data_IF_786607415273
#
_entry.id   IF_786607415273
#
_cell.length_a   1.000
_cell.length_b   1.000
_cell.length_c   1.000
_cell.angle_alpha   90.00
_cell.angle_beta   90.00
_cell.angle_gamma   90.00
#
_symmetry.space_group_name_H-M   'P 1'
#
loop_
_entity.id
_entity.type
_entity.pdbx_description
1 polymer ?
#
# COMPACT_ATOMS: atom_id res chain seq x y z
N UNK A 1 -13.47 -22.84 78.03
CA UNK A 1 -14.54 -22.76 77.21
C UNK A 1 -13.96 -21.93 75.83
N UNK A 2 -14.13 -21.87 74.23
CA UNK A 2 -13.08 -21.48 73.25
C UNK A 2 -13.39 -20.14 72.91
N UNK A 3 -12.42 -19.10 72.34
CA UNK A 3 -12.76 -18.42 71.35
C UNK A 3 -11.10 -17.99 71.24
N UNK A 4 -11.18 -18.57 69.46
CA UNK A 4 -10.52 -17.89 68.19
C UNK A 4 -9.95 -16.45 67.87
N UNK A 5 -8.74 -16.69 67.11
CA UNK A 5 -7.94 -15.67 66.77
C UNK A 5 -8.42 -14.95 65.39
N UNK A 6 -8.44 -13.74 65.77
CA UNK A 6 -9.22 -12.94 64.38
C UNK A 6 -8.24 -13.10 63.06
N UNK A 7 -8.65 -13.52 62.12
CA UNK A 7 -7.76 -12.91 60.97
C UNK A 7 -7.04 -11.65 60.50
N UNK A 8 -6.26 -11.10 60.40
CA UNK A 8 -5.70 -9.97 59.57
C UNK A 8 -5.76 -10.09 57.91
N UNK A 9 -6.83 -9.89 57.20
CA UNK A 9 -6.48 -9.86 55.88
C UNK A 9 -5.58 -8.86 55.29
N UNK A 10 -4.09 -9.41 54.83
CA UNK A 10 -3.14 -8.52 54.12
C UNK A 10 -4.05 -8.14 52.71
N UNK A 11 -4.03 -7.03 52.76
CA UNK A 11 -4.30 -6.54 51.20
C UNK A 11 -3.60 -7.15 49.83
N UNK A 12 -4.26 -6.95 49.20
CA UNK A 12 -4.16 -7.67 47.83
C UNK A 12 -3.42 -6.91 47.12
N UNK A 13 -1.97 -7.30 47.02
CA UNK A 13 -0.96 -6.72 46.09
C UNK A 13 -1.72 -6.23 44.60
N UNK A 14 -2.43 -6.14 43.60
CA UNK A 14 -2.71 -6.00 42.22
C UNK A 14 -1.55 -6.08 41.71
N UNK A 15 -1.29 -7.09 41.05
CA UNK A 15 -0.52 -7.22 39.87
C UNK A 15 -0.78 -6.27 38.80
N UNK A 16 0.29 -5.03 39.03
CA UNK A 16 0.09 -3.96 37.67
C UNK A 16 0.33 -5.20 36.45
N UNK A 17 -0.08 -4.97 35.35
CA UNK A 17 0.14 -5.75 33.99
C UNK A 17 1.52 -5.16 33.73
N UNK A 18 2.92 -6.00 33.77
CA UNK A 18 4.10 -5.71 33.31
C UNK A 18 3.94 -5.54 31.93
N UNK A 19 5.05 -4.37 31.65
CA UNK A 19 4.59 -3.79 30.26
C UNK A 19 5.75 -4.77 29.63
N UNK A 20 5.25 -5.57 28.19
CA UNK A 20 6.40 -6.38 27.59
C UNK A 20 7.59 -5.22 27.29
N UNK A 21 9.05 -5.80 28.01
CA UNK A 21 10.30 -5.29 27.56
C UNK A 21 10.77 -6.38 26.30
N UNK A 22 10.11 -6.11 25.20
CA UNK A 22 10.29 -7.30 24.25
C UNK A 22 10.58 -6.60 23.13
N UNK A 23 12.12 -6.14 22.30
CA UNK A 23 12.36 -5.73 21.24
C UNK A 23 11.40 -6.76 19.98
N UNK A 24 10.50 -7.69 20.32
CA UNK A 24 9.96 -9.03 19.26
C UNK A 24 8.81 -7.72 18.67
N UNK A 25 8.86 -7.94 17.41
CA UNK A 25 7.67 -7.30 16.44
C UNK A 25 6.41 -8.57 16.15
N UNK A 26 5.05 -8.04 17.02
CA UNK A 26 4.39 -9.31 17.18
C UNK A 26 4.02 -9.25 15.28
N UNK A 27 3.19 -10.41 15.17
CA UNK A 27 2.66 -10.60 13.88
C UNK A 27 1.23 -11.49 14.51
N UNK A 28 0.34 -11.43 13.59
CA UNK A 28 -1.35 -12.16 13.98
C UNK A 28 -1.83 -12.17 12.63
N UNK A 29 -2.47 -13.39 12.66
CA UNK A 29 -3.14 -13.25 11.19
C UNK A 29 -4.68 -13.39 11.12
N UNK A 30 -5.13 -12.49 9.84
CA UNK A 30 -6.65 -12.14 10.46
C UNK A 30 -7.32 -13.77 10.03
N UNK A 31 -8.57 -13.26 10.46
CA UNK A 31 -9.43 -14.61 10.08
C UNK A 31 -9.85 -14.70 8.78
N UNK A 32 -10.53 -15.59 8.15
CA UNK A 32 -10.62 -16.19 7.25
C UNK A 32 -11.79 -15.29 6.32
N UNK A 33 -11.50 -14.72 4.83
CA UNK A 33 -12.09 -14.25 4.20
C UNK A 33 -12.46 -14.41 2.73
N UNK A 34 -13.60 -13.91 1.95
CA UNK A 34 -12.93 -14.05 0.38
C UNK A 34 -12.22 -13.60 -0.30
N UNK A 35 -11.14 -13.97 -1.30
CA UNK A 35 -10.11 -13.73 -1.47
C UNK A 35 -11.17 -12.35 -2.86
N UNK A 36 -10.18 -11.19 -2.37
CA UNK A 36 -10.73 -10.40 -3.52
C UNK A 36 -10.02 -10.16 -4.82
N UNK A 37 -9.19 -10.87 -5.22
CA UNK A 37 -9.01 -11.36 -6.88
C UNK A 37 -10.36 -12.93 -7.69
N UNK A 38 -10.52 -13.78 -6.66
CA UNK A 38 -10.83 -14.74 -6.79
C UNK A 38 -11.96 -15.76 -5.39
N UNK A 39 -13.36 -14.91 -5.97
CA UNK A 39 -14.40 -14.70 -4.82
C UNK A 39 -14.66 -16.42 -4.48
N UNK A 40 -14.26 -17.59 -5.10
CA UNK A 40 -14.80 -18.58 -5.13
C UNK A 40 -13.25 -19.07 -4.00
N UNK A 41 -12.39 -18.30 -3.34
CA UNK A 41 -11.14 -18.35 -2.81
C UNK A 41 -11.01 -18.15 -1.57
N UNK A 42 -10.57 -18.92 -0.74
CA UNK A 42 -10.15 -18.46 1.01
C UNK A 42 -8.39 -17.46 1.08
N UNK A 43 -9.06 -16.02 1.45
CA UNK A 43 -7.93 -15.62 2.01
C UNK A 43 -7.83 -15.42 3.51
N UNK A 44 -6.44 -14.93 3.95
CA UNK A 44 -6.35 -14.56 5.09
C UNK A 44 -4.99 -13.93 4.96
N UNK A 45 -4.63 -12.78 5.74
CA UNK A 45 -3.45 -11.99 5.75
C UNK A 45 -2.19 -12.48 7.25
N UNK A 46 -1.40 -12.15 7.31
CA UNK A 46 -0.52 -11.79 8.31
C UNK A 46 -0.30 -10.43 8.70
N UNK A 47 -0.41 -9.72 9.49
CA UNK A 47 -0.54 -8.36 10.19
C UNK A 47 0.46 -7.80 11.01
N UNK A 48 1.13 -7.28 11.12
CA UNK A 48 1.78 -6.31 12.21
C UNK A 48 0.97 -5.73 13.07
N UNK A 49 1.24 -5.79 14.22
CA UNK A 49 0.53 -5.27 15.55
C UNK A 49 0.02 -3.71 15.14
N UNK A 50 -1.02 -3.30 14.73
CA UNK A 50 -1.26 -2.28 13.99
C UNK A 50 -1.03 -1.20 15.48
N UNK A 51 -0.82 -1.21 16.79
CA UNK A 51 -0.96 -0.56 17.58
C UNK A 51 0.88 -0.51 18.44
N UNK A 52 1.39 -1.35 17.54
CA UNK A 52 2.72 -1.56 17.88
C UNK A 52 3.38 -0.13 17.53
N UNK A 53 3.87 1.05 18.51
CA UNK A 53 4.41 2.44 18.37
C UNK A 53 5.17 2.52 17.45
N UNK A 54 6.56 1.53 17.30
CA UNK A 54 7.51 1.33 16.35
C UNK A 54 7.23 0.88 14.71
N UNK A 55 5.66 1.03 14.62
CA UNK A 55 5.58 0.74 12.98
C UNK A 55 6.12 0.99 12.51
N UNK A 56 5.81 2.41 12.18
CA UNK A 56 6.59 3.41 11.37
C UNK A 56 8.62 3.22 10.95
N UNK A 57 9.06 2.43 11.92
CA UNK A 57 10.34 2.23 11.65
C UNK A 57 10.53 0.53 11.50
N UNK A 58 9.26 -0.16 11.61
CA UNK A 58 9.68 -1.47 11.17
C UNK A 58 8.94 -1.19 9.43
N UNK A 59 8.84 -0.77 9.06
CA UNK A 59 7.22 -0.34 8.04
C UNK A 59 8.68 -0.59 6.58
N UNK A 60 9.56 0.25 6.79
CA UNK A 60 10.81 -0.11 5.64
C UNK A 60 11.59 -1.63 5.52
N UNK A 61 11.32 -1.84 6.61
CA UNK A 61 11.91 -3.98 7.36
C UNK A 61 10.65 -4.74 6.54
N UNK A 62 9.38 -3.95 6.86
CA UNK A 62 8.21 -5.20 6.34
C UNK A 62 8.03 -5.00 4.90
N UNK A 63 8.11 -3.92 4.19
CA UNK A 63 8.48 -3.92 2.89
C UNK A 63 9.20 -4.77 2.04
N UNK A 64 10.34 -4.91 2.59
CA UNK A 64 11.73 -5.72 2.52
C UNK A 64 11.04 -7.21 2.68
N UNK A 65 10.45 -7.51 3.30
CA UNK A 65 9.74 -8.62 3.66
C UNK A 65 8.23 -9.49 2.97
N UNK A 66 7.67 -8.25 2.38
CA UNK A 66 6.87 -8.27 0.86
C UNK A 66 5.60 -8.30 1.84
N UNK A 67 5.03 -7.42 2.78
CA UNK A 67 4.23 -6.55 3.83
C UNK A 67 4.01 -5.54 2.22
N UNK A 68 3.32 -5.33 3.01
CA UNK A 68 2.31 -3.61 2.08
C UNK A 68 1.29 -3.37 3.05
N UNK A 69 1.12 -1.79 2.89
CA UNK A 69 0.38 -0.62 3.79
C UNK A 69 -1.08 -0.97 3.41
N UNK A 70 -2.42 -1.06 3.61
CA UNK A 70 -3.87 -0.63 3.76
C UNK A 70 -4.11 0.77 5.21
N UNK A 71 -4.41 1.74 4.94
CA UNK A 71 -4.58 2.24 6.08
C UNK A 71 -3.59 2.33 7.88
N UNK A 72 -3.60 2.04 8.53
CA UNK A 72 -3.08 2.11 9.49
C UNK A 72 -2.60 -0.11 9.52
N UNK A 73 -2.55 -0.56 8.62
CA UNK A 73 -2.57 -1.71 8.92
C UNK A 73 -1.07 -2.09 8.06
N UNK A 74 -0.03 -2.77 8.61
CA UNK A 74 0.68 -3.39 7.78
C UNK A 74 0.45 -5.33 7.27
N UNK A 75 0.38 -5.64 6.54
CA UNK A 75 -0.17 -6.41 5.64
C UNK A 75 0.24 -7.23 5.10
N UNK A 76 0.40 -9.21 4.74
CA UNK A 76 1.06 -9.52 3.99
C UNK A 76 -0.05 -11.03 3.78
N UNK A 77 -0.64 -11.18 2.29
CA UNK A 77 -1.16 -12.44 2.29
C UNK A 77 -0.61 -13.94 2.82
N UNK A 78 -1.22 -14.63 3.65
CA UNK A 78 -0.65 -15.41 3.86
C UNK A 78 -1.84 -16.93 4.00
N UNK A 79 -2.66 -16.74 3.06
CA UNK A 79 -3.41 -17.99 2.61
C UNK A 79 -2.86 -19.85 2.62
N UNK A 80 -3.84 -20.18 3.31
CA UNK A 80 -3.43 -21.28 3.20
C UNK A 80 -3.20 -22.82 2.31
N UNK A 81 -3.77 -22.43 1.38
CA UNK A 81 -3.64 -22.91 0.06
C UNK A 81 -3.14 -21.96 -1.17
N UNK A 82 -2.83 -20.61 -1.11
CA UNK A 82 -2.99 -19.86 -2.14
C UNK A 82 -1.63 -19.21 -1.86
N UNK A 83 -0.30 -19.08 -2.78
CA UNK A 83 1.04 -18.54 -2.95
C UNK A 83 0.65 -17.62 -4.11
N UNK A 84 -0.68 -16.93 -4.75
CA UNK A 84 -0.37 -15.99 -6.11
C UNK A 84 0.13 -14.93 -6.00
N UNK A 85 -0.24 -13.91 -4.63
CA UNK A 85 -0.03 -12.75 -4.81
C UNK A 85 1.66 -12.45 -4.30
N UNK A 86 2.44 -12.43 -5.18
CA UNK A 86 4.06 -11.77 -5.32
C UNK A 86 4.34 -10.14 -4.71
N UNK A 87 4.87 -10.30 -3.43
CA UNK A 87 5.44 -8.73 -4.09
C UNK A 87 6.75 -8.22 -5.15
N UNK A 88 5.89 -7.35 -5.64
CA UNK A 88 6.83 -7.12 -6.94
C UNK A 88 7.33 -5.12 -6.85
N UNK A 89 8.45 -5.26 -6.98
CA UNK A 89 9.59 -3.43 -6.90
C UNK A 89 10.10 -3.37 -7.93
N UNK A 90 10.17 -1.98 -8.42
CA UNK A 90 11.36 -1.93 -9.48
C UNK A 90 12.87 -1.30 -8.80
N UNK A 91 13.52 -1.58 -9.75
CA UNK A 91 14.93 -1.10 -9.32
C UNK A 91 15.21 0.18 -10.34
N UNK A 92 14.72 1.25 -9.35
CA UNK A 92 14.47 2.56 -9.94
C UNK A 92 15.72 3.52 -10.60
N UNK A 93 16.98 2.83 -10.62
CA UNK A 93 18.12 3.46 -11.27
C UNK A 93 18.39 2.37 -12.41
N UNK A 94 17.65 1.20 -12.68
CA UNK A 94 18.07 0.33 -14.06
C UNK A 94 16.72 0.62 -14.35
N UNK A 95 16.19 1.34 -13.96
CA UNK A 95 14.47 1.27 -14.57
C UNK A 95 14.60 2.54 -15.95
N UNK A 96 14.14 1.69 -17.42
CA UNK A 96 14.24 1.99 -18.55
C UNK A 96 12.45 2.07 -19.05
N UNK A 97 12.17 2.82 -19.30
CA UNK A 97 10.74 3.00 -20.19
C UNK A 97 10.84 2.23 -21.66
N UNK A 98 9.89 1.62 -21.51
CA UNK A 98 9.47 0.98 -23.05
C UNK A 98 9.27 1.95 -24.07
N UNK A 99 8.51 1.18 -25.45
CA UNK A 99 8.33 1.69 -26.38
C UNK A 99 6.71 2.38 -26.28
N UNK A 100 6.03 1.80 -25.06
CA UNK A 100 4.66 2.12 -24.91
C UNK A 100 4.41 3.38 -23.79
N UNK A 101 5.81 3.28 -22.43
CA UNK A 101 5.68 3.61 -21.90
C UNK A 101 6.17 4.86 -22.54
N UNK A 102 7.29 5.21 -23.08
CA UNK A 102 7.66 6.49 -23.71
C UNK A 102 6.83 7.02 -24.57
N UNK A 103 5.86 6.67 -25.23
CA UNK A 103 4.82 6.85 -26.15
C UNK A 103 3.34 7.75 -25.09
N UNK A 104 3.30 7.18 -23.54
CA UNK A 104 2.53 7.59 -22.64
C UNK A 104 3.09 9.13 -21.88
N UNK A 105 4.24 8.41 -22.11
CA UNK A 105 5.10 10.38 -21.49
C UNK A 105 5.20 11.01 -22.80
N UNK A 106 5.24 11.13 -23.73
CA UNK A 106 5.09 12.01 -25.17
C UNK A 106 3.54 12.04 -24.79
N UNK A 107 2.69 11.68 -25.01
CA UNK A 107 0.78 12.07 -24.89
C UNK A 107 0.81 12.61 -23.82
N UNK A 108 1.51 12.75 -22.52
CA UNK A 108 1.06 13.32 -21.24
C UNK A 108 2.08 14.68 -21.15
N UNK A 109 2.94 15.03 -22.14
CA UNK A 109 4.37 16.48 -22.24
C UNK A 109 3.75 17.06 -21.21
N UNK A 110 2.29 17.77 -21.09
CA UNK A 110 1.90 19.21 -20.64
C UNK A 110 1.36 18.80 -19.17
N UNK A 111 1.41 17.34 -18.30
CA UNK A 111 1.02 16.94 -17.31
C UNK A 111 2.17 17.36 -16.31
N UNK A 112 1.24 18.13 -15.30
CA UNK A 112 2.36 18.81 -14.44
C UNK A 112 2.87 17.61 -13.02
N UNK A 113 3.28 17.27 -12.24
CA UNK A 113 3.57 16.71 -11.35
C UNK A 113 3.30 17.47 -9.88
N UNK A 114 2.71 17.06 -9.06
CA UNK A 114 3.16 17.72 -7.53
C UNK A 114 2.44 17.19 -6.70
N UNK A 115 3.68 16.82 -5.74
CA UNK A 115 3.90 16.26 -4.44
C UNK A 115 3.23 17.02 -3.06
N UNK A 116 2.70 16.59 -2.39
CA UNK A 116 1.90 16.98 -1.61
C UNK A 116 1.83 16.24 -0.05
N UNK A 117 1.85 16.29 1.50
CA UNK A 117 1.14 16.05 2.34
C UNK A 117 -0.28 15.24 2.38
N UNK A 118 -0.47 14.02 2.27
CA UNK A 118 -1.63 13.19 2.17
C UNK A 118 -2.65 13.73 3.03
N UNK A 119 -3.29 14.99 2.49
CA UNK A 119 -4.89 15.63 3.02
C UNK A 119 -5.97 15.48 2.22
N UNK A 120 -6.67 14.79 2.59
CA UNK A 120 -7.84 14.73 1.84
C UNK A 120 -8.60 15.99 1.29
N UNK A 121 -8.26 16.45 -0.15
CA UNK A 121 -9.51 17.47 -0.43
C UNK A 121 -11.03 16.86 -1.19
N UNK A 122 -11.69 18.22 -1.06
CA UNK A 122 -12.78 18.16 -2.13
C UNK A 122 -12.86 17.63 -3.25
N UNK A 123 -11.73 17.78 -4.50
CA UNK A 123 -11.42 17.34 -5.57
C UNK A 123 -10.78 15.96 -5.68
N UNK A 124 -9.90 15.98 -4.60
CA UNK A 124 -9.34 14.52 -4.72
C UNK A 124 -10.49 13.59 -4.52
N UNK A 125 -11.28 13.72 -3.33
CA UNK A 125 -12.57 12.47 -3.04
C UNK A 125 -13.23 12.91 -4.00
N UNK A 126 -14.30 13.85 -4.81
CA UNK A 126 -14.66 13.42 -5.87
C UNK A 126 -14.29 13.09 -7.04
N UNK A 127 -13.14 12.60 -7.62
CA UNK A 127 -12.00 12.27 -8.19
C UNK A 127 -12.49 10.50 -7.96
N UNK A 128 -11.98 10.32 -6.83
CA UNK A 128 -11.94 9.12 -6.36
C UNK A 128 -13.01 8.56 -6.15
N UNK A 129 -14.18 8.92 -5.93
CA UNK A 129 -15.96 8.56 -6.07
C UNK A 129 -16.02 8.08 -7.37
N UNK A 130 -16.22 9.13 -8.73
CA UNK A 130 -15.98 8.91 -9.77
C UNK A 130 -14.96 7.57 -10.18
N UNK A 131 -13.73 7.47 -9.77
CA UNK A 131 -12.71 6.05 -10.07
C UNK A 131 -13.65 5.00 -9.62
N UNK A 132 -13.83 5.08 -8.64
CA UNK A 132 -14.10 3.45 -7.80
C UNK A 132 -15.78 3.03 -8.49
N UNK A 133 -16.42 3.98 -8.74
CA UNK A 133 -17.71 3.76 -9.47
C UNK A 133 -17.60 3.37 -10.82
N UNK A 134 -16.54 3.33 -11.51
CA UNK A 134 -16.32 3.06 -12.83
C UNK A 134 -15.80 1.95 -12.55
N UNK A 135 -14.30 1.73 -12.08
CA UNK A 135 -13.65 0.35 -11.71
C UNK A 135 -14.07 -0.90 -10.68
N UNK A 136 -14.95 -0.29 -10.00
CA UNK A 136 -15.17 -0.82 -8.85
C UNK A 136 -16.88 -1.43 -8.75
N UNK A 137 -17.55 -0.93 -9.98
CA UNK A 137 -19.13 -0.61 -9.30
C UNK A 137 -19.32 -2.69 -8.75
N UNK A 138 -19.99 -2.74 -7.99
CA UNK A 138 -20.63 -3.97 -7.49
C UNK A 138 -19.25 -4.68 -6.88
N UNK A 139 -18.45 -3.98 -6.33
CA UNK A 139 -16.71 -4.58 -6.40
C UNK A 139 -17.00 -4.32 -4.80
N UNK A 140 -17.55 -3.77 -4.00
CA UNK A 140 -17.57 -3.13 -2.61
C UNK A 140 -16.81 -2.43 -2.10
N UNK A 141 -15.94 -1.48 -3.02
CA UNK A 141 -15.34 -0.19 -2.76
C UNK A 141 -16.02 1.02 -2.98
N UNK A 142 -17.33 0.45 -4.12
CA UNK A 142 -18.40 2.03 -5.00
C UNK A 142 -18.84 2.94 -4.15
N UNK A 143 -19.25 2.32 -2.60
CA UNK A 143 -19.98 2.77 -1.51
C UNK A 143 -18.83 3.42 -0.99
N UNK A 144 -17.64 3.62 -0.79
CA UNK A 144 -16.51 4.33 0.08
C UNK A 144 -16.61 5.93 0.19
N UNK A 145 -16.91 6.67 0.96
CA UNK A 145 -17.35 7.80 1.11
C UNK A 145 -15.85 8.61 1.75
N UNK A 146 -15.69 9.81 2.79
CA UNK A 146 -15.10 10.65 3.37
C UNK A 146 -13.76 9.60 4.63
N UNK A 147 -14.59 9.05 4.70
CA UNK A 147 -14.26 8.43 5.74
C UNK A 147 -13.02 7.19 5.66
N UNK A 148 -14.16 6.36 4.52
CA UNK A 148 -13.30 5.20 4.03
C UNK A 148 -11.86 5.89 3.13
N UNK A 149 -11.93 6.95 2.65
CA UNK A 149 -10.89 7.40 1.93
C UNK A 149 -9.83 7.61 2.88
N UNK A 150 -10.59 8.45 4.43
CA UNK A 150 -8.94 8.61 4.91
C UNK A 150 -8.63 7.21 5.85
N UNK A 151 -9.23 6.60 6.29
CA UNK A 151 -8.98 5.03 6.93
C UNK A 151 -7.98 4.14 6.00
N UNK A 152 -8.48 4.38 4.48
CA UNK A 152 -7.44 3.71 3.36
C UNK A 152 -6.07 3.94 3.25
N UNK A 153 -6.09 5.76 2.49
CA UNK A 153 -5.10 5.77 2.04
C UNK A 153 -3.82 7.01 2.98
N UNK A 154 -4.81 7.56 4.16
CA UNK A 154 -3.99 8.46 5.08
C UNK A 154 -2.95 7.30 5.71
N UNK A 155 -3.30 6.33 6.56
CA UNK A 155 -2.42 5.75 7.21
C UNK A 155 -1.56 6.98 8.35
N UNK A 156 -2.29 7.06 9.62
CA UNK A 156 -1.81 8.18 10.85
C UNK A 156 -0.39 8.01 10.91
N UNK A 157 0.03 6.75 10.94
CA UNK A 157 2.02 6.50 11.09
C UNK A 157 2.67 7.09 10.21
N UNK A 158 2.36 6.91 9.02
CA UNK A 158 3.33 6.64 7.85
C UNK A 158 3.48 7.83 7.40
N UNK A 159 4.65 8.08 6.62
CA UNK A 159 5.04 9.19 6.09
C UNK A 159 4.55 9.04 4.58
N UNK A 160 3.12 9.18 4.43
CA UNK A 160 2.75 9.52 3.01
C UNK A 160 2.75 10.58 2.17
N UNK A 161 2.58 10.32 1.08
CA UNK A 161 2.43 11.91 0.05
C UNK A 161 1.17 11.61 -0.79
N UNK A 162 0.65 12.22 -1.25
CA UNK A 162 -0.32 12.49 -2.72
C UNK A 162 1.20 12.95 -3.97
N UNK A 163 0.96 12.00 -4.79
CA UNK A 163 1.40 12.57 -6.15
C UNK A 163 0.33 12.84 -6.77
N UNK A 164 0.29 14.31 -7.12
CA UNK A 164 -1.23 14.50 -8.02
C UNK A 164 -0.55 14.40 -9.37
N UNK A 165 -1.37 14.36 -10.49
CA UNK A 165 -1.24 14.65 -11.66
C UNK A 165 -2.09 15.74 -12.47
N UNK A 166 -1.57 16.75 -12.83
CA UNK A 166 -2.40 17.85 -13.08
C UNK A 166 -2.59 18.44 -14.58
N UNK A 167 -2.97 19.01 -15.01
CA UNK A 167 -3.16 19.89 -16.31
C UNK A 167 -2.27 21.07 -15.95
N UNK A 168 -1.45 21.74 -16.86
CA UNK A 168 -0.34 22.61 -16.81
C UNK A 168 -1.04 23.86 -16.34
N UNK A 169 -1.01 24.75 -15.86
CA UNK A 169 -1.15 26.41 -15.46
C UNK A 169 -2.09 26.15 -14.32
N UNK A 170 -2.04 25.77 -13.15
CA UNK A 170 -2.64 24.92 -12.35
C UNK A 170 -4.06 24.29 -12.27
N UNK A 171 -4.19 23.50 -13.25
CA UNK A 171 -5.47 23.13 -13.75
C UNK A 171 -6.31 21.44 -13.30
N UNK A 172 -6.83 21.36 -13.94
CA UNK A 172 -7.71 19.94 -13.42
C UNK A 172 -6.93 18.86 -12.87
N UNK A 173 -7.56 18.16 -11.51
CA UNK A 173 -6.68 17.33 -11.30
C UNK A 173 -7.27 15.53 -12.17
N UNK A 174 -6.11 15.25 -12.54
CA UNK A 174 -6.18 14.02 -13.41
C UNK A 174 -6.37 12.73 -12.79
N UNK A 175 -5.10 12.37 -11.67
CA UNK A 175 -4.90 11.44 -11.26
C UNK A 175 -4.13 11.92 -9.71
N UNK A 176 -4.26 10.81 -8.56
CA UNK A 176 -3.73 10.53 -7.48
C UNK A 176 -3.17 9.31 -7.46
N UNK A 177 -1.81 9.46 -7.23
CA UNK A 177 -0.74 8.52 -6.96
C UNK A 177 -0.66 8.44 -4.98
N UNK A 178 -0.65 7.66 -4.52
CA UNK A 178 -0.93 7.36 -2.73
C UNK A 178 0.11 6.82 -3.18
N UNK A 179 1.66 7.21 -1.93
CA UNK A 179 2.75 7.00 -1.84
C UNK A 179 3.20 6.94 -0.63
N UNK A 180 3.42 6.09 -0.10
CA UNK A 180 4.26 5.84 1.06
C UNK A 180 5.93 6.58 0.68
N UNK A 181 6.58 7.06 1.46
CA UNK A 181 8.01 7.67 1.69
C UNK A 181 8.47 6.94 2.63
N UNK A 182 9.60 5.80 2.72
CA UNK A 182 10.60 5.14 2.87
C UNK A 182 11.95 5.69 2.95
N UNK A 183 13.05 5.50 3.92
CA UNK A 183 14.65 6.12 3.56
C UNK A 183 14.88 5.39 2.19
N UNK A 184 14.78 4.12 1.72
CA UNK A 184 15.51 3.43 0.74
C UNK A 184 14.23 3.62 -0.49
N UNK A 185 13.29 3.74 -0.23
CA UNK A 185 12.43 3.52 -1.15
C UNK A 185 11.28 4.44 -1.49
N UNK A 186 10.44 4.03 -2.41
CA UNK A 186 8.77 4.92 -2.43
C UNK A 186 8.09 3.56 -2.28
N UNK A 187 7.05 3.40 -1.63
CA UNK A 187 5.34 1.93 -1.48
C UNK A 187 4.20 3.31 -2.50
N UNK A 188 3.72 2.57 -3.61
CA UNK A 188 3.29 2.78 -4.68
C UNK A 188 1.54 2.21 -3.63
N UNK A 189 1.15 2.89 -2.85
CA UNK A 189 -0.39 2.03 -1.81
C UNK A 189 -1.34 2.05 -3.18
N UNK A 190 -2.22 2.93 -3.84
CA UNK A 190 -3.15 3.17 -3.92
C UNK A 190 -3.14 4.43 -5.34
N UNK A 191 -3.53 3.80 -6.54
CA UNK A 191 -3.87 5.29 -7.54
C UNK A 191 -5.17 5.28 -8.13
N UNK A 192 -6.09 6.54 -7.64
CA UNK A 192 -7.44 6.71 -8.24
C UNK A 192 -6.85 7.95 -9.45
N UNK A 193 -7.59 7.84 -10.67
CA UNK A 193 -7.44 9.01 -11.78
C UNK A 193 -8.80 9.00 -12.37
N UNK A 194 -9.02 9.91 -13.30
CA UNK A 194 -9.83 10.32 -14.34
C UNK A 194 -10.80 8.77 -15.10
N UNK A 195 -11.91 8.77 -15.02
CA UNK A 195 -12.34 7.74 -15.67
C UNK A 195 -12.78 7.71 -17.43
N UNK A 196 -12.50 8.77 -17.39
CA UNK A 196 -13.24 9.39 -18.96
C UNK A 196 -11.66 9.70 -20.02
N UNK A 197 -10.73 9.54 -19.12
CA UNK A 197 -9.00 10.04 -19.77
C UNK A 197 -8.33 8.65 -20.06
N UNK A 198 -9.49 7.18 -20.05
CA UNK A 198 -8.62 6.07 -20.48
C UNK A 198 -7.35 6.34 -21.75
N UNK A 199 -7.34 6.86 -22.81
CA UNK A 199 -6.73 6.85 -23.42
C UNK A 199 -5.53 7.94 -23.49
N UNK A 200 -5.09 8.25 -22.51
CA UNK A 200 -4.24 9.01 -21.97
C UNK A 200 -3.12 7.92 -20.70
N UNK A 201 -3.75 7.00 -20.11
CA UNK A 201 -3.21 5.58 -19.58
C UNK A 201 -2.52 6.76 -18.35
N UNK A 202 -3.40 7.21 -17.46
CA UNK A 202 -3.28 8.17 -16.60
C UNK A 202 -2.83 7.11 -15.31
N UNK A 203 -2.96 5.73 -15.09
CA UNK A 203 -2.00 5.09 -14.03
C UNK A 203 -0.57 4.60 -14.42
N UNK A 204 -0.26 4.26 -15.75
CA UNK A 204 1.02 4.26 -16.21
C UNK A 204 1.68 5.00 -15.85
N UNK A 205 0.73 6.17 -16.19
CA UNK A 205 1.91 7.83 -16.09
C UNK A 205 2.37 8.09 -14.57
N UNK A 206 1.14 8.05 -13.47
CA UNK A 206 1.64 7.77 -12.40
C UNK A 206 2.71 6.76 -11.84
N UNK A 207 2.84 6.02 -12.31
CA UNK A 207 4.02 4.59 -12.18
C UNK A 207 5.47 5.68 -12.49
N UNK A 208 5.46 5.62 -13.99
CA UNK A 208 6.23 6.44 -14.09
C UNK A 208 6.94 7.87 -13.58
N UNK A 209 6.01 8.67 -13.28
CA UNK A 209 6.33 9.83 -12.40
C UNK A 209 6.66 9.21 -10.91
N UNK A 210 6.08 8.62 -10.36
CA UNK A 210 6.41 7.78 -9.12
C UNK A 210 7.97 7.53 -8.79
N UNK A 211 8.01 6.60 -10.53
CA UNK A 211 10.11 6.30 -10.67
C UNK A 211 10.92 7.37 -10.80
N UNK A 212 9.63 8.88 -11.35
CA UNK A 212 11.15 9.58 -11.60
C UNK A 212 11.13 10.60 -10.45
N UNK A 213 10.36 10.91 -9.72
CA UNK A 213 10.25 11.15 -8.23
C UNK A 213 11.41 10.57 -7.39
N UNK A 214 11.37 8.68 -7.64
CA UNK A 214 12.48 8.51 -6.56
C UNK A 214 13.68 8.27 -7.05
N UNK A 215 13.88 8.15 -8.22
CA UNK A 215 15.00 8.13 -9.13
C UNK A 215 15.93 9.80 -8.84
N UNK A 216 15.42 11.17 -8.42
CA UNK A 216 15.28 12.65 -8.19
C UNK A 216 15.57 12.37 -7.10
N UNK A 217 15.02 11.65 -5.67
CA UNK A 217 15.52 11.56 -4.37
C UNK A 217 16.69 10.61 -3.80
N UNK A 218 17.14 10.01 -5.30
CA UNK A 218 17.92 8.73 -4.95
C UNK A 218 17.53 7.58 -4.13
N UNK A 219 16.29 7.52 -4.34
CA UNK A 219 15.68 6.15 -3.62
C UNK A 219 15.58 4.79 -4.86
N UNK A 220 16.21 4.00 -4.50
CA UNK A 220 16.84 2.84 -4.99
C UNK A 220 15.45 1.96 -5.44
N UNK A 221 14.88 1.71 -4.57
CA UNK A 221 13.25 0.83 -5.15
C UNK A 221 11.76 1.92 -5.23
N UNK A 222 10.83 1.34 -5.91
CA UNK A 222 9.53 1.62 -5.98
C UNK A 222 8.45 0.14 -5.89
N UNK A 223 8.39 0.24 -4.63
CA UNK A 223 7.39 -1.11 -4.51
C UNK A 223 5.82 -1.24 -5.00
N UNK A 224 5.77 -1.75 -6.05
CA UNK A 224 4.16 -1.96 -6.58
C UNK A 224 3.21 -2.94 -5.99
N UNK A 225 3.86 -4.07 -5.23
CA UNK A 225 2.87 -4.45 -4.04
C UNK A 225 2.69 -5.98 -4.77
N UNK A 226 1.72 -5.81 -4.58
CA UNK A 226 1.39 -7.61 -5.26
C UNK A 226 1.22 -7.82 -6.69
N UNK A 227 1.84 -8.38 -7.62
CA UNK A 227 1.33 -9.05 -8.96
C UNK A 227 0.80 -10.55 -8.72
N UNK A 228 -0.03 -10.68 -9.59
CA UNK A 228 -0.69 -12.22 -9.51
C UNK A 228 -0.72 -12.82 -10.87
N UNK A 229 -0.30 -13.97 -11.23
CA UNK A 229 0.08 -14.84 -12.69
C UNK A 229 -1.56 -14.51 -13.21
N UNK A 230 -1.85 -14.28 -14.07
CA UNK A 230 -2.59 -14.40 -15.16
C UNK A 230 -3.80 -13.46 -14.83
N UNK A 231 -4.03 -12.75 -13.75
CA UNK A 231 -5.03 -11.69 -13.06
C UNK A 231 -4.84 -10.47 -13.94
N UNK A 232 -6.11 -10.03 -14.69
CA UNK A 232 -6.06 -8.90 -15.25
C UNK A 232 -5.84 -7.68 -14.71
N UNK A 233 -6.01 -7.14 -13.68
CA UNK A 233 -6.02 -6.28 -12.90
C UNK A 233 -4.59 -5.99 -12.25
N UNK A 234 -3.70 -7.22 -12.35
CA UNK A 234 -2.44 -6.98 -11.75
C UNK A 234 -1.16 -7.32 -13.21
N UNK A 235 -1.68 -7.71 -14.24
CA UNK A 235 -0.32 -8.00 -15.26
C UNK A 235 0.19 -7.14 -15.92
N UNK A 236 -0.29 -5.78 -15.54
CA UNK A 236 0.25 -4.51 -16.22
C UNK A 236 2.18 -4.20 -15.27
N UNK A 237 1.96 -4.93 -14.27
CA UNK A 237 3.08 -4.42 -13.21
C UNK A 237 4.39 -5.17 -13.93
N UNK A 238 4.40 -6.34 -14.47
CA UNK A 238 5.35 -7.33 -15.35
C UNK A 238 6.42 -6.19 -16.25
N UNK A 239 5.22 -4.86 -17.03
CA UNK A 239 5.88 -4.22 -17.88
C UNK A 239 6.80 -3.12 -17.32
N UNK A 240 7.09 -2.86 -16.13
CA UNK A 240 7.89 -2.03 -15.35
C UNK A 240 9.51 -2.80 -15.15
N UNK A 241 9.91 -2.59 -16.00
CA UNK A 241 11.51 -3.42 -16.12
C UNK A 241 12.68 -2.46 -15.59
N UNK A 242 13.83 -3.52 -15.03
CA UNK A 242 13.71 -4.62 -14.12
C UNK A 242 12.72 -4.26 -13.11
N UNK A 243 11.94 -5.41 -13.26
CA UNK A 243 11.06 -5.49 -12.49
C UNK A 243 11.53 -6.64 -11.07
N UNK A 244 11.64 -7.00 -9.94
CA UNK A 244 12.07 -7.94 -9.08
C UNK A 244 10.73 -8.43 -7.96
N UNK A 245 10.62 -9.90 -8.27
CA UNK A 245 9.75 -10.25 -7.02
C UNK A 245 10.61 -10.98 -5.82
N UNK A 246 9.64 -10.83 -4.69
CA UNK A 246 9.79 -11.46 -3.75
C UNK A 246 9.31 -13.16 -3.46
N UNK A 247 10.58 -13.93 -3.14
CA UNK A 247 10.00 -15.45 -3.57
C UNK A 247 9.68 -16.07 -1.63
N UNK A 248 9.58 -15.12 -0.70
CA UNK A 248 9.06 -15.21 0.36
C UNK A 248 10.70 -15.36 1.39
N UNK A 249 11.65 -15.57 0.94
CA UNK A 249 13.53 -14.91 1.29
C UNK A 249 14.23 -13.97 0.90
N UNK A 250 14.46 -14.18 -0.51
CA UNK A 250 15.08 -13.00 -1.62
C UNK A 250 14.47 -12.07 -2.40
N UNK A 251 14.83 -10.86 -2.79
CA UNK A 251 14.17 -10.21 -4.48
C UNK A 251 14.92 -10.88 -5.66
N UNK A 252 14.23 -11.15 -6.51
CA UNK A 252 14.84 -12.24 -7.34
C UNK A 252 14.18 -11.09 -8.47
N UNK A 253 14.89 -11.23 -9.20
CA UNK A 253 14.45 -10.40 -11.30
C UNK A 253 13.70 -11.20 -11.93
N UNK A 254 12.34 -10.36 -11.87
CA UNK A 254 11.26 -11.18 -12.46
C UNK A 254 11.39 -12.03 -14.01
N UNK A 255 11.51 -12.68 -13.77
CA UNK A 255 11.43 -14.09 -15.04
C UNK A 255 9.86 -14.42 -15.59
N UNK A 256 9.31 -14.17 -15.13
CA UNK A 256 8.20 -14.92 -15.70
C UNK A 256 7.52 -14.42 -16.87
N UNK A 257 7.22 -15.22 -17.75
CA UNK A 257 7.23 -14.95 -19.59
C UNK A 257 5.68 -14.84 -19.52
#
# INVERSE_FOLDING_TARGET
MRNSPTRRYAAAMGTQPQQPDSDDLRLFHTGEHACGYWPERIARDLVLDPRDPRLREWYPHALGWGFRRSGDIVYRPHCSGCRACVAVRIAVDRFVPDRSQRRCLARNAQVEMRVHRAERTPEQLALYKRYLASRHAGGGMDGHGAIEFDQFLIGSWSENRFLELREAGHGRLLAVAVTDVVEDALSAVYTFYDPDLADRSLGTLAILRQIEWARRERRRHLYLGYWIAGHPKMDYKRRFRPLEAFDGRDWRVFTHS
#
